data_IF_909147598992
#
_entry.id   IF_909147598992
#
_cell.length_a   1.000
_cell.length_b   1.000
_cell.length_c   1.000
_cell.angle_alpha   90.00
_cell.angle_beta   90.00
_cell.angle_gamma   90.00
#
_symmetry.space_group_name_H-M   'P 1'
#
loop_
_entity.id
_entity.type
_entity.pdbx_description
1 polymer ?
#
# COMPACT_ATOMS: atom_id res chain seq x y z
N UNK A 1 -5.49 -7.14 -22.64
CA UNK A 1 -6.19 -6.32 -21.48
C UNK A 1 -4.85 -5.59 -20.81
N UNK A 2 -5.35 -4.71 -20.25
CA UNK A 2 -4.18 -3.48 -19.64
C UNK A 2 -3.41 -4.27 -18.89
N UNK A 3 -2.38 -4.04 -18.52
CA UNK A 3 -1.39 -4.06 -17.75
C UNK A 3 -2.00 -2.69 -16.47
N UNK A 4 -1.27 -3.23 -15.25
CA UNK A 4 -0.91 -1.50 -14.74
C UNK A 4 0.22 -1.34 -14.76
N UNK A 5 0.57 -0.02 -14.58
CA UNK A 5 1.92 0.95 -15.14
C UNK A 5 2.66 0.28 -13.90
N UNK A 6 4.14 -0.09 -14.41
CA UNK A 6 4.93 -0.53 -13.96
C UNK A 6 5.58 0.85 -13.38
N UNK A 7 6.74 0.55 -12.33
CA UNK A 7 7.50 1.28 -11.42
C UNK A 7 8.07 2.47 -12.45
N UNK A 8 7.62 4.03 -11.81
CA UNK A 8 8.79 4.63 -12.18
C UNK A 8 10.37 4.57 -11.91
N UNK A 9 11.26 5.55 -12.34
CA UNK A 9 12.24 5.33 -11.56
C UNK A 9 13.22 5.78 -10.26
N UNK A 10 13.36 4.97 -9.16
CA UNK A 10 13.55 5.27 -7.84
C UNK A 10 14.04 7.21 -7.70
N UNK A 11 14.91 7.90 -8.53
CA UNK A 11 15.20 8.85 -8.54
C UNK A 11 13.76 10.02 -8.53
N UNK A 12 12.95 9.92 -9.09
CA UNK A 12 11.92 10.71 -9.96
C UNK A 12 10.62 10.44 -8.69
N UNK A 13 11.17 9.82 -7.42
CA UNK A 13 9.96 9.60 -6.76
C UNK A 13 9.51 10.39 -5.92
N UNK A 14 8.25 11.01 -5.88
CA UNK A 14 8.00 12.32 -4.63
C UNK A 14 6.94 11.91 -4.24
N UNK A 15 6.67 12.66 -2.96
CA UNK A 15 5.32 11.96 -2.14
C UNK A 15 5.10 13.62 -1.74
N UNK A 16 4.16 13.62 -1.54
CA UNK A 16 3.01 15.11 -1.39
C UNK A 16 2.45 15.24 0.13
N UNK A 17 3.17 16.52 0.89
CA UNK A 17 2.32 16.94 2.09
C UNK A 17 1.20 16.98 2.18
N UNK A 18 0.57 16.52 2.86
CA UNK A 18 -0.99 16.03 3.64
C UNK A 18 -0.91 16.85 4.85
N UNK A 19 -2.78 17.60 4.58
CA UNK A 19 -3.64 18.07 5.52
C UNK A 19 -3.96 16.76 5.82
N UNK A 20 -4.59 16.36 7.15
CA UNK A 20 -5.76 15.50 7.34
C UNK A 20 -6.74 16.09 8.60
N UNK A 21 -7.56 15.13 8.32
CA UNK A 21 -8.86 15.42 9.45
C UNK A 21 -9.67 14.54 9.66
N UNK A 22 -9.88 14.20 10.47
CA UNK A 22 -10.32 13.29 11.47
C UNK A 22 -11.78 13.42 12.00
N UNK A 23 -12.79 13.05 12.07
CA UNK A 23 -14.34 13.25 12.58
C UNK A 23 -14.71 11.64 13.52
N UNK A 24 -15.53 11.56 14.17
CA UNK A 24 -16.17 10.34 14.63
C UNK A 24 -16.81 10.04 13.11
N UNK A 25 -17.13 10.77 12.28
CA UNK A 25 -17.94 10.38 10.89
C UNK A 25 -16.77 9.50 9.54
N UNK A 26 -15.47 9.98 9.74
CA UNK A 26 -14.35 9.75 9.01
C UNK A 26 -13.55 10.99 8.93
N UNK A 27 -12.34 9.84 8.00
CA UNK A 27 -10.84 10.82 8.03
C UNK A 27 -11.21 10.90 6.42
N UNK A 28 -10.54 12.35 6.18
CA UNK A 28 -10.48 13.08 5.20
C UNK A 28 -8.58 13.61 5.04
N UNK A 29 -8.28 13.42 3.80
CA UNK A 29 -7.11 13.91 3.66
C UNK A 29 -6.84 14.70 2.28
N UNK A 30 -6.29 15.68 2.00
CA UNK A 30 -5.65 16.39 1.38
C UNK A 30 -4.07 17.14 0.79
N UNK A 31 -3.69 16.84 -0.49
CA UNK A 31 -2.47 17.64 -0.70
C UNK A 31 -2.31 19.23 -0.16
N UNK A 32 -1.45 20.12 0.53
CA UNK A 32 -1.33 21.05 0.62
C UNK A 32 0.01 21.76 0.47
N UNK A 33 0.84 21.19 -0.91
CA UNK A 33 1.29 21.71 -1.36
C UNK A 33 2.24 20.74 -2.26
N UNK A 34 3.54 21.31 -2.62
CA UNK A 34 4.46 20.33 -3.88
C UNK A 34 5.01 19.31 -3.52
N UNK A 35 4.98 18.52 -4.13
CA UNK A 35 5.76 17.24 -4.36
C UNK A 35 7.46 17.12 -3.97
N UNK A 36 7.28 16.34 -2.68
CA UNK A 36 8.78 16.59 -2.08
C UNK A 36 9.60 15.21 -2.12
N UNK A 37 10.92 15.33 -2.76
CA UNK A 37 11.91 13.75 -2.79
C UNK A 37 11.90 13.42 -1.14
N UNK A 38 12.40 12.41 -0.95
CA UNK A 38 13.08 11.58 0.29
C UNK A 38 13.77 12.76 1.38
N UNK A 39 14.56 13.22 0.86
CA UNK A 39 15.03 14.24 1.90
C UNK A 39 14.53 15.70 2.23
N UNK A 40 14.06 16.32 1.48
CA UNK A 40 12.94 17.06 1.62
C UNK A 40 11.91 16.93 2.63
N UNK A 41 11.08 15.38 2.36
CA UNK A 41 10.50 14.89 3.71
C UNK A 41 11.28 14.48 4.84
N UNK A 42 12.32 14.49 4.64
CA UNK A 42 13.06 14.33 5.88
C UNK A 42 13.52 15.32 6.65
N UNK A 43 13.07 16.85 6.34
CA UNK A 43 13.54 17.67 6.59
C UNK A 43 12.34 18.35 7.29
N UNK A 44 11.16 17.99 6.50
CA UNK A 44 9.63 18.44 6.70
C UNK A 44 8.81 17.94 7.95
N UNK A 45 9.69 16.47 8.41
CA UNK A 45 9.16 15.64 9.40
C UNK A 45 9.11 16.35 11.45
N UNK A 46 7.97 16.39 11.19
CA UNK A 46 7.97 16.21 13.11
C UNK A 46 7.11 15.68 13.77
N UNK A 47 7.35 15.28 15.06
CA UNK A 47 6.63 14.53 15.57
C UNK A 47 5.26 15.48 16.11
N UNK A 48 4.41 14.57 16.06
CA UNK A 48 3.37 15.30 16.29
C UNK A 48 2.38 14.58 17.94
N UNK A 49 1.71 15.24 18.07
CA UNK A 49 0.71 14.61 19.57
C UNK A 49 -0.45 14.80 19.18
N UNK A 50 -0.97 14.12 19.56
CA UNK A 50 -2.95 13.86 19.12
C UNK A 50 -3.46 13.88 20.51
N UNK A 51 -3.95 14.14 21.22
CA UNK A 51 -5.14 14.74 22.20
C UNK A 51 -6.43 13.75 22.28
N UNK A 52 -7.18 13.97 21.07
CA UNK A 52 -8.20 12.97 20.76
C UNK A 52 -7.66 12.56 19.58
N UNK A 53 -8.17 10.94 19.89
CA UNK A 53 -8.37 10.02 18.18
C UNK A 53 -9.36 9.92 17.83
N UNK A 54 -10.98 10.64 17.84
CA UNK A 54 -11.76 10.62 17.22
C UNK A 54 -11.44 11.93 16.30
N UNK A 55 -11.28 13.15 16.98
CA UNK A 55 -11.42 14.25 16.29
C UNK A 55 -9.95 15.17 16.39
N UNK A 56 -9.55 15.04 15.17
CA UNK A 56 -7.96 15.88 15.09
C UNK A 56 -8.05 16.39 13.56
N UNK A 57 -6.72 17.25 13.32
CA UNK A 57 -6.11 17.87 12.33
C UNK A 57 -4.71 17.59 12.57
N UNK A 58 -4.27 17.45 11.40
CA UNK A 58 -2.19 17.55 11.08
C UNK A 58 -2.39 17.66 9.84
N UNK A 59 -0.92 18.70 9.84
CA UNK A 59 0.00 18.73 8.58
C UNK A 59 1.16 17.30 8.55
N UNK A 60 0.53 16.59 7.31
CA UNK A 60 1.30 15.56 7.72
C UNK A 60 2.65 15.70 5.95
N UNK A 61 3.57 14.52 6.31
CA UNK A 61 4.99 15.06 5.43
C UNK A 61 4.89 13.85 4.41
N UNK A 62 3.92 12.56 4.11
CA UNK A 62 3.63 11.65 3.18
C UNK A 62 2.34 10.89 3.94
N UNK A 63 1.52 10.05 3.41
CA UNK A 63 1.00 9.15 2.58
C UNK A 63 1.87 7.88 2.72
N UNK A 64 1.72 6.82 3.33
CA UNK A 64 2.20 5.55 3.06
C UNK A 64 0.68 4.25 2.89
N UNK A 65 1.39 3.06 2.90
CA UNK A 65 0.37 2.09 2.28
C UNK A 65 0.52 0.64 3.04
N UNK A 66 -0.10 0.24 3.68
CA UNK A 66 0.22 -1.19 3.89
C UNK A 66 -0.85 -2.07 3.69
N UNK A 67 -0.69 -3.51 3.56
CA UNK A 67 -1.18 -4.38 3.14
C UNK A 67 -1.70 -5.76 3.91
N UNK A 68 -2.43 -5.74 4.54
CA UNK A 68 -2.61 -7.08 5.54
C UNK A 68 -3.23 -7.95 4.50
N UNK A 69 -2.31 -8.70 4.14
CA UNK A 69 -2.24 -9.89 3.14
C UNK A 69 -2.49 -11.29 3.14
N UNK A 70 -3.67 -11.79 3.07
CA UNK A 70 -4.02 -13.24 3.86
C UNK A 70 -4.15 -13.98 2.07
N UNK A 71 -3.43 -15.32 2.52
CA UNK A 71 -2.93 -16.16 1.70
C UNK A 71 -4.14 -17.61 1.72
N UNK A 72 -5.00 -17.92 0.74
CA UNK A 72 -5.96 -18.91 1.13
C UNK A 72 -5.17 -20.09 0.05
N UNK A 73 -5.14 -20.92 1.03
CA UNK A 73 -4.10 -22.84 0.26
C UNK A 73 -4.67 -23.40 1.07
N UNK A 74 -4.92 -24.74 0.19
CA UNK A 74 -5.31 -26.23 0.70
C UNK A 74 -6.38 -25.68 1.68
N UNK A 75 -7.39 -24.89 1.76
CA UNK A 75 -8.29 -24.69 2.49
C UNK A 75 -7.58 -24.28 4.10
N UNK A 76 -6.29 -23.44 4.31
CA UNK A 76 -6.27 -22.87 5.06
C UNK A 76 -5.95 -21.10 4.93
N UNK A 77 -6.15 -20.27 6.11
CA UNK A 77 -5.85 -19.03 5.48
C UNK A 77 -4.30 -18.76 6.43
N UNK A 78 -3.52 -18.03 5.57
CA UNK A 78 -1.98 -17.42 6.02
C UNK A 78 -1.86 -16.23 6.00
N UNK A 79 -1.21 -15.52 7.26
CA UNK A 79 -1.30 -14.41 6.90
C UNK A 79 0.68 -13.90 5.78
N UNK A 80 0.61 -12.99 4.91
CA UNK A 80 1.93 -13.32 4.24
C UNK A 80 1.96 -11.75 4.70
N UNK A 81 4.11 -12.07 5.28
CA UNK A 81 4.64 -11.22 5.84
C UNK A 81 6.02 -10.61 5.16
N UNK A 82 6.33 -9.77 4.79
CA UNK A 82 7.62 -9.21 4.58
C UNK A 82 8.49 -9.66 5.40
N UNK A 83 10.01 -10.59 5.53
CA UNK A 83 10.96 -10.13 6.63
C UNK A 83 12.09 -10.05 5.95
N UNK A 84 12.29 -8.47 6.66
CA UNK A 84 13.21 -7.79 6.08
C UNK A 84 14.27 -7.58 7.37
N UNK A 85 15.79 -7.66 6.71
CA UNK A 85 16.50 -7.33 7.24
C UNK A 85 17.12 -5.87 7.60
N UNK A 86 16.89 -5.13 8.68
CA UNK A 86 17.42 -3.50 8.78
C UNK A 86 18.80 -3.35 8.79
N UNK A 87 19.27 -2.45 8.36
CA UNK A 87 20.08 -1.96 7.71
C UNK A 87 21.02 -1.43 8.82
N UNK A 88 20.07 -0.58 9.52
CA UNK A 88 20.44 0.64 10.81
C UNK A 88 20.87 -0.52 11.72
N UNK A 89 19.95 -1.45 12.28
CA UNK A 89 20.38 -2.49 13.55
C UNK A 89 20.66 -3.57 13.49
N UNK A 90 20.36 -4.16 11.84
CA UNK A 90 21.36 -5.49 11.89
C UNK A 90 19.83 -6.58 11.76
N UNK A 91 18.76 -6.20 12.91
CA UNK A 91 17.96 -7.33 12.88
C UNK A 91 16.89 -7.50 12.16
N UNK A 92 16.67 -8.80 12.40
CA UNK A 92 15.07 -9.41 11.10
C UNK A 92 14.15 -8.35 11.64
N UNK A 93 13.13 -8.12 10.75
CA UNK A 93 11.51 -8.10 11.13
C UNK A 93 10.29 -8.39 10.21
N UNK A 94 9.83 -8.93 10.72
CA UNK A 94 8.28 -9.05 10.42
C UNK A 94 7.51 -8.11 10.32
N UNK A 95 7.45 -7.47 8.78
CA UNK A 95 6.85 -6.49 8.59
C UNK A 95 5.27 -6.87 7.34
N UNK A 96 4.04 -5.96 7.14
CA UNK A 96 3.07 -5.75 5.92
C UNK A 96 3.97 -5.14 4.94
N UNK A 97 3.26 -5.91 4.07
CA UNK A 97 3.81 -5.28 2.67
C UNK A 97 3.33 -3.93 2.63
N UNK A 98 4.36 -2.71 2.36
CA UNK A 98 4.09 -1.62 2.19
C UNK A 98 5.19 -1.20 1.85
N UNK A 99 4.32 0.75 1.42
CA UNK A 99 5.66 1.65 0.71
C UNK A 99 4.45 3.05 0.74
N UNK A 100 5.67 4.20 0.34
CA UNK A 100 4.69 5.73 0.46
C UNK A 100 4.20 5.56 -0.76
N UNK A 101 3.17 6.36 -0.83
CA UNK A 101 2.17 6.83 -1.94
C UNK A 101 2.97 7.71 -2.87
N UNK A 102 2.89 8.12 -3.96
CA UNK A 102 3.83 8.73 -4.69
C UNK A 102 2.51 9.76 -5.42
N UNK A 103 3.48 11.14 -5.46
CA UNK A 103 2.24 12.23 -5.59
C UNK A 103 1.43 12.24 -6.39
N UNK A 104 1.35 11.20 -7.30
CA UNK A 104 0.29 11.07 -8.59
C UNK A 104 -0.90 9.74 -8.29
N UNK A 105 -0.58 9.45 -7.43
CA UNK A 105 -1.22 7.88 -7.06
C UNK A 105 -2.00 8.38 -5.54
N UNK A 106 -2.15 10.02 -4.80
CA UNK A 106 -2.54 10.07 -3.76
C UNK A 106 -4.43 10.02 -3.61
N UNK A 107 -5.33 9.90 -4.81
CA UNK A 107 -6.16 9.75 -4.85
C UNK A 107 -6.50 8.39 -5.07
N UNK A 108 -5.96 7.61 -5.53
CA UNK A 108 -5.99 5.94 -5.78
C UNK A 108 -4.78 5.42 -4.89
N UNK A 109 -4.50 5.49 -3.90
CA UNK A 109 -3.33 4.61 -2.86
C UNK A 109 -3.47 3.36 -3.03
N UNK A 110 -4.40 2.29 -3.68
CA UNK A 110 -4.93 1.02 -3.88
C UNK A 110 -3.84 0.69 -4.80
N UNK A 111 -3.76 1.41 -5.65
CA UNK A 111 -2.31 1.25 -6.57
C UNK A 111 -1.42 0.81 -6.35
N UNK A 112 -1.07 1.87 -5.44
CA UNK A 112 0.16 1.48 -4.56
C UNK A 112 0.33 0.61 -3.91
N UNK A 113 -0.74 -0.18 -3.38
CA UNK A 113 -0.84 -1.38 -2.59
C UNK A 113 -0.63 -2.81 -3.20
N UNK A 114 -1.18 -2.29 -4.98
CA UNK A 114 -1.12 -3.49 -5.17
C UNK A 114 0.33 -3.61 -6.09
N UNK A 115 0.44 -2.67 -6.39
CA UNK A 115 2.06 -2.51 -6.79
C UNK A 115 2.92 -3.16 -5.81
N UNK A 116 2.70 -2.91 -4.72
CA UNK A 116 3.64 -3.30 -3.74
C UNK A 116 3.66 -4.69 -3.37
N UNK A 117 2.23 -5.30 -3.45
CA UNK A 117 2.17 -7.05 -3.22
C UNK A 117 2.85 -7.33 -4.80
N UNK A 118 2.92 -7.06 -5.72
CA UNK A 118 3.12 -7.28 -7.38
C UNK A 118 4.96 -7.10 -6.91
N UNK A 119 4.93 -6.58 -6.11
CA UNK A 119 6.55 -6.38 -6.29
C UNK A 119 7.70 -7.19 -5.38
N UNK A 120 7.02 -7.70 -4.18
CA UNK A 120 7.24 -8.47 -2.59
C UNK A 120 6.51 -9.88 -2.91
N UNK A 121 5.61 -9.79 -3.30
CA UNK A 121 4.53 -11.16 -3.48
C UNK A 121 5.21 -12.39 -4.51
N UNK A 122 6.11 -12.65 -5.11
CA UNK A 122 6.09 -13.80 -5.79
C UNK A 122 5.85 -15.25 -6.23
N UNK A 123 5.04 -15.25 -6.52
CA UNK A 123 4.59 -16.87 -6.52
C UNK A 123 5.08 -17.87 -7.35
N UNK A 124 6.16 -18.73 -7.12
CA UNK A 124 6.52 -19.91 -7.78
C UNK A 124 6.18 -21.16 -8.24
N UNK A 125 5.96 -21.56 -8.95
CA UNK A 125 5.24 -22.95 -9.54
C UNK A 125 6.97 -23.92 -10.15
N UNK A 126 6.41 -24.92 -10.19
CA UNK A 126 7.65 -25.89 -11.19
C UNK A 126 7.27 -25.21 -13.00
N UNK A 127 6.39 -24.56 -13.17
CA UNK A 127 6.07 -24.01 -15.05
C UNK A 127 6.58 -22.80 -14.76
N UNK A 128 6.87 -21.76 -13.66
CA UNK A 128 6.69 -20.03 -13.88
C UNK A 128 6.47 -19.56 -12.69
N UNK A 129 6.87 -18.13 -12.95
CA UNK A 129 5.86 -17.30 -11.78
C UNK A 129 4.53 -17.09 -12.00
N UNK A 130 3.64 -17.41 -11.22
CA UNK A 130 1.96 -16.53 -11.54
C UNK A 130 1.95 -15.81 -11.65
N UNK A 131 1.22 -15.08 -13.01
CA UNK A 131 0.52 -13.91 -13.15
C UNK A 131 -1.04 -13.13 -11.88
N UNK A 132 -0.78 -12.29 -11.78
CA UNK A 132 -1.54 -11.97 -10.70
C UNK A 132 -2.88 -11.57 -11.44
N UNK A 133 -4.03 -11.33 -10.91
CA UNK A 133 -5.59 -10.23 -11.19
C UNK A 133 -5.76 -9.81 -9.93
N UNK A 134 -6.07 -8.44 -10.00
CA UNK A 134 -7.02 -7.67 -9.16
C UNK A 134 -8.51 -7.71 -9.52
N UNK A 135 -9.64 -8.14 -9.82
CA UNK A 135 -10.87 -8.06 -10.74
C UNK A 135 -10.38 -8.33 -12.03
N UNK A 136 -11.02 -7.13 -13.07
CA UNK A 136 -10.51 -7.73 -14.60
C UNK A 136 -9.20 -7.05 -14.72
N UNK A 137 -8.26 -6.75 -13.89
CA UNK A 137 -7.10 -6.16 -14.42
C UNK A 137 -6.13 -6.94 -14.32
N UNK A 138 -4.93 -7.29 -14.57
CA UNK A 138 -3.50 -8.12 -14.63
C UNK A 138 -2.41 -6.68 -13.59
N UNK A 139 -2.14 -7.83 -12.97
CA UNK A 139 -0.81 -7.32 -12.15
C UNK A 139 0.08 -6.55 -12.53
N UNK A 140 0.56 -5.77 -12.13
CA UNK A 140 2.41 -5.73 -12.98
C UNK A 140 2.66 -6.51 -12.94
N UNK A 141 3.75 -6.56 -13.86
CA UNK A 141 4.77 -8.15 -14.06
C UNK A 141 6.47 -7.05 -13.76
N UNK A 142 6.63 -6.43 -12.46
CA UNK A 142 7.79 -5.78 -12.55
C UNK A 142 9.00 -6.47 -12.84
N UNK A 143 9.48 -7.82 -12.81
CA UNK A 143 10.58 -8.60 -12.90
C UNK A 143 9.86 -9.39 -14.77
N UNK A 144 9.49 -8.97 -15.76
CA UNK A 144 8.95 -9.65 -16.53
C UNK A 144 10.40 -9.73 -17.61
N UNK A 145 11.49 -9.01 -17.66
CA UNK A 145 12.90 -9.29 -18.10
C UNK A 145 13.20 -10.04 -17.47
N UNK A 146 12.99 -10.94 -16.45
CA UNK A 146 14.48 -11.67 -15.45
C UNK A 146 13.41 -12.99 -15.10
N UNK A 147 11.74 -12.85 -14.74
CA UNK A 147 11.41 -13.82 -14.61
C UNK A 147 10.20 -14.29 -15.91
N UNK A 148 9.87 -15.65 -16.12
CA UNK A 148 8.58 -16.36 -17.16
C UNK A 148 7.50 -15.90 -15.93
N UNK A 149 6.38 -15.03 -16.25
CA UNK A 149 4.85 -15.28 -15.86
C UNK A 149 4.15 -15.95 -16.24
N UNK A 150 3.34 -16.60 -15.66
CA UNK A 150 2.36 -17.29 -16.31
C UNK A 150 1.29 -16.93 -16.27
N UNK A 151 0.18 -17.36 -17.48
CA UNK A 151 -0.96 -15.61 -17.53
C UNK A 151 -2.54 -17.13 -17.68
N UNK A 152 -2.11 -18.36 -17.62
CA UNK A 152 -2.86 -19.41 -17.75
C UNK A 152 -3.56 -19.73 -16.58
N UNK A 153 -2.95 -19.92 -15.42
CA UNK A 153 -3.66 -19.87 -13.74
C UNK A 153 -3.57 -18.58 -13.42
N UNK A 154 -4.17 -17.56 -12.96
CA UNK A 154 -3.31 -16.22 -12.44
C UNK A 154 -3.90 -16.46 -10.87
N UNK A 155 -3.10 -15.77 -10.14
CA UNK A 155 -3.79 -16.10 -8.40
C UNK A 155 -4.21 -14.64 -8.74
N UNK A 156 -5.54 -14.59 -7.81
CA UNK A 156 -6.44 -13.68 -7.37
C UNK A 156 -6.44 -12.79 -6.53
N UNK A 157 -6.08 -11.56 -6.56
CA UNK A 157 -6.57 -10.64 -4.98
C UNK A 157 -7.88 -9.73 -4.90
N UNK A 158 -8.33 -10.30 -3.70
CA UNK A 158 -10.07 -10.09 -3.38
C UNK A 158 -9.92 -9.12 -2.62
N UNK A 159 -10.34 -8.05 -2.39
CA UNK A 159 -10.60 -6.59 -0.99
C UNK A 159 -11.54 -7.57 0.16
N UNK A 160 -11.09 -7.71 1.27
CA UNK A 160 -11.66 -8.18 2.33
C UNK A 160 -12.90 -6.61 2.74
N UNK A 161 -13.49 -7.29 3.46
CA UNK A 161 -14.49 -5.94 4.30
C UNK A 161 -13.65 -5.25 5.12
N UNK A 162 -13.56 -3.81 4.47
CA UNK A 162 -12.38 -2.61 4.89
C UNK A 162 -13.58 -2.47 6.38
N UNK A 163 -12.91 -0.83 6.88
CA UNK A 163 -12.88 -0.08 8.24
C UNK A 163 -14.67 0.08 7.96
N UNK A 164 -15.25 0.69 8.74
CA UNK A 164 -16.53 1.19 9.22
C UNK A 164 -16.55 2.35 8.69
N UNK A 165 -15.72 3.16 9.20
CA UNK A 165 -14.96 4.66 8.78
C UNK A 165 -14.78 4.99 7.88
N UNK A 166 -15.11 5.70 6.69
CA UNK A 166 -15.29 6.09 5.55
C UNK A 166 -13.59 7.21 5.94
N UNK A 167 -12.93 6.64 4.79
CA UNK A 167 -11.95 7.76 4.01
C UNK A 167 -11.70 8.78 2.79
N UNK A 168 -11.35 9.67 2.73
CA UNK A 168 -11.60 10.33 1.78
C UNK A 168 -10.58 11.16 1.25
N UNK A 169 -10.41 11.27 0.05
CA UNK A 169 -9.24 12.24 -0.73
C UNK A 169 -9.92 13.50 -0.79
N UNK A 170 -9.94 14.68 -0.21
CA UNK A 170 -10.80 15.45 -0.60
C UNK A 170 -12.14 14.99 0.11
N UNK A 171 -12.85 15.61 -0.94
CA UNK A 171 -14.53 14.71 -1.53
C UNK A 171 -14.65 13.77 -1.73
N UNK A 172 -13.58 13.24 -2.28
CA UNK A 172 -13.66 11.74 -3.12
C UNK A 172 -13.51 10.72 -1.93
N UNK A 173 -14.61 9.60 -1.87
CA UNK A 173 -14.39 8.07 -1.17
C UNK A 173 -13.36 7.07 -1.62
N UNK A 174 -12.21 7.03 -0.59
CA UNK A 174 -11.42 5.69 -1.20
C UNK A 174 -12.45 4.24 -1.24
N UNK A 175 -11.68 3.87 -2.26
CA UNK A 175 -12.23 2.68 -2.77
C UNK A 175 -11.37 1.43 -1.41
N UNK A 176 -12.40 0.63 -1.25
CA UNK A 176 -11.75 -1.07 -0.30
C UNK A 176 -11.69 0.08 1.12
N UNK A 177 -12.15 0.82 1.54
CA UNK A 177 -12.15 1.56 3.01
C UNK A 177 -11.33 1.35 3.80
N UNK A 178 -10.01 1.38 3.67
CA UNK A 178 -8.79 0.71 4.27
C UNK A 178 -9.04 1.42 5.77
N UNK A 179 -8.11 1.15 6.72
CA UNK A 179 -7.96 1.42 8.03
C UNK A 179 -7.21 2.51 8.21
N UNK A 180 -6.81 3.15 9.43
CA UNK A 180 -5.83 4.18 9.13
C UNK A 180 -5.27 4.29 10.37
N UNK A 181 -3.87 4.60 10.41
CA UNK A 181 -3.39 5.49 11.76
C UNK A 181 -2.28 6.14 11.53
N UNK A 182 -1.95 7.05 12.11
CA UNK A 182 -0.88 7.90 12.23
C UNK A 182 0.02 7.69 13.30
N UNK A 183 1.32 7.22 11.91
CA UNK A 183 2.41 7.05 12.84
C UNK A 183 3.19 8.30 13.06
N UNK A 184 2.68 8.55 14.65
CA UNK A 184 3.30 9.96 15.48
C UNK A 184 4.30 10.46 15.55
N UNK A 185 5.63 9.43 15.14
CA UNK A 185 6.89 10.04 15.22
C UNK A 185 7.46 10.43 14.18
N UNK A 186 7.64 10.17 13.04
CA UNK A 186 7.07 10.74 11.83
C UNK A 186 5.91 11.66 11.15
N UNK A 187 4.32 11.66 11.56
CA UNK A 187 3.19 12.31 11.17
C UNK A 187 2.94 11.82 10.02
N UNK A 188 2.88 10.49 9.87
CA UNK A 188 2.49 10.08 8.43
C UNK A 188 1.14 9.01 8.44
N UNK A 189 0.48 9.79 7.49
CA UNK A 189 -0.95 8.81 7.30
C UNK A 189 -0.29 7.42 7.04
N UNK A 190 -1.34 6.42 7.31
CA UNK A 190 -1.06 5.37 6.80
C UNK A 190 -2.37 4.78 6.64
N UNK A 191 -2.44 4.17 5.03
CA UNK A 191 -3.29 3.45 5.02
C UNK A 191 -3.27 1.77 5.20
N UNK A 192 -4.13 0.69 5.91
CA UNK A 192 -4.10 -0.65 5.67
C UNK A 192 -4.80 -1.03 4.84
N UNK A 193 -4.86 -1.63 3.62
CA UNK A 193 -5.81 -2.52 2.94
C UNK A 193 -5.77 -3.91 3.56
N UNK A 194 -6.89 -4.70 3.86
CA UNK A 194 -6.65 -5.95 3.55
C UNK A 194 -7.36 -6.56 2.64
N UNK A 195 -6.30 -7.82 2.17
CA UNK A 195 -6.80 -8.48 0.89
C UNK A 195 -6.04 -9.44 1.04
N UNK A 196 -7.09 -10.53 -0.19
CA UNK A 196 -6.98 -11.87 0.40
C UNK A 196 -6.37 -12.19 -1.18
N UNK A 197 -5.41 -13.31 -1.11
CA UNK A 197 -5.23 -13.61 -2.11
C UNK A 197 -5.01 -15.31 -2.22
N UNK A 198 -5.84 -15.48 -3.79
CA UNK A 198 -6.29 -16.83 -3.69
C UNK A 198 -5.43 -17.65 -4.60
N UNK A 199 -4.84 -18.39 -4.55
CA UNK A 199 -4.22 -19.23 -5.59
C UNK A 199 -5.04 -20.19 -5.95
N UNK A 200 -4.59 -20.39 -7.46
CA UNK A 200 -5.34 -21.60 -8.44
C UNK A 200 -5.22 -22.74 -7.91
N UNK A 201 -5.91 -23.77 -7.82
CA UNK A 201 -6.24 -25.14 -7.33
C UNK A 201 -5.68 -25.72 -8.94
N UNK A 202 -4.46 -26.54 -8.67
CA UNK A 202 -3.61 -27.41 -9.43
C UNK A 202 -5.10 -28.83 -10.28
#
# INVERSE_FOLDING_TARGET
MPRMLIRKNPSDFKTLPLFVEATPEGLSYQSIGMPLNFAQTLLKRRPVKVADNERFSLELANLGVSVRLTMSWQGRDYWVLVRQRRQDRGDVVLKLISGYVPAHEVSLPLHTAIQEIAEECLLETPEGWLSGRFNETWLPAPYAAALHYREAMPFRLTPLSGATRPVSCGSQPLLERPRTYVHLPTASLQLIYDLRLEVPKE
#
